data_IF_882316769458
#
_entry.id   IF_882316769458
#
_cell.length_a   1.000
_cell.length_b   1.000
_cell.length_c   1.000
_cell.angle_alpha   90.00
_cell.angle_beta   90.00
_cell.angle_gamma   90.00
#
_symmetry.space_group_name_H-M   'P 1'
#
loop_
_entity.id
_entity.type
_entity.pdbx_description
1 polymer ?
#
# COMPACT_ATOMS: atom_id res chain seq x y z
N UNK A 1 -13.51 14.43 22.18
CA UNK A 1 -14.07 13.26 21.60
C UNK A 1 -14.01 12.79 20.39
N UNK A 2 -15.01 13.40 20.12
CA UNK A 2 -14.82 13.22 18.06
C UNK A 2 -13.61 12.61 17.45
N UNK A 3 -12.20 13.21 17.55
CA UNK A 3 -11.51 12.68 17.15
C UNK A 3 -11.18 11.38 17.49
N UNK A 4 -11.28 10.45 18.91
CA UNK A 4 -11.15 9.80 19.27
C UNK A 4 -12.30 8.97 18.36
N UNK A 5 -13.39 8.80 18.57
CA UNK A 5 -14.41 8.06 17.91
C UNK A 5 -13.40 8.26 16.20
N UNK A 6 -13.39 9.04 15.43
CA UNK A 6 -13.06 8.78 14.24
C UNK A 6 -11.83 7.56 13.70
N UNK A 7 -10.59 7.50 14.86
CA UNK A 7 -9.50 6.85 14.91
C UNK A 7 -10.23 5.17 15.06
N UNK A 8 -10.74 5.08 16.39
CA UNK A 8 -11.79 3.92 16.88
C UNK A 8 -12.56 3.53 15.66
N UNK A 9 -13.23 4.31 15.13
CA UNK A 9 -14.19 3.49 14.08
C UNK A 9 -13.33 3.33 12.88
N UNK A 10 -11.74 3.67 12.28
CA UNK A 10 -10.95 3.33 11.26
C UNK A 10 -10.38 2.02 11.80
N UNK A 11 -10.32 1.91 12.96
CA UNK A 11 -9.30 0.63 13.75
C UNK A 11 -9.99 -0.28 13.16
N UNK A 12 -11.13 -0.75 13.83
CA UNK A 12 -12.41 -1.20 14.01
C UNK A 12 -12.92 -1.65 12.29
N UNK A 13 -13.09 -1.10 11.07
CA UNK A 13 -13.19 -1.15 9.93
C UNK A 13 -12.11 -2.01 9.06
N UNK A 14 -10.78 -1.86 9.60
CA UNK A 14 -9.47 -2.08 8.94
C UNK A 14 -9.66 -3.69 10.03
N UNK A 15 -9.73 -4.07 11.03
CA UNK A 15 -9.41 -4.88 11.47
C UNK A 15 -11.18 -6.05 11.07
N UNK A 16 -12.07 -5.79 11.10
CA UNK A 16 -13.27 -6.62 10.31
C UNK A 16 -13.11 -6.62 9.04
N UNK A 17 -12.32 -5.73 8.12
CA UNK A 17 -12.50 -6.25 6.64
C UNK A 17 -12.26 -7.26 6.03
N UNK A 18 -13.13 -7.81 4.92
CA UNK A 18 -13.08 -8.93 4.56
C UNK A 18 -11.74 -9.68 3.44
N UNK A 19 -11.04 -10.85 3.77
CA UNK A 19 -9.69 -11.04 3.83
C UNK A 19 -9.81 -10.77 2.03
N UNK A 20 -10.64 -11.10 1.01
CA UNK A 20 -10.61 -10.55 -0.37
C UNK A 20 -10.37 -9.65 -0.08
N UNK A 21 -11.57 -8.77 0.04
CA UNK A 21 -11.30 -7.04 -0.05
C UNK A 21 -10.30 -6.29 0.76
N UNK A 22 -9.41 -6.79 1.48
CA UNK A 22 -8.23 -6.36 1.96
C UNK A 22 -7.39 -6.44 0.98
N UNK A 23 -7.24 -7.95 0.50
CA UNK A 23 -5.68 -8.26 -0.80
C UNK A 23 -6.34 -7.24 -1.85
N UNK A 24 -7.35 -7.00 -2.39
CA UNK A 24 -7.73 -6.33 -3.87
C UNK A 24 -7.68 -4.74 -3.23
N UNK A 25 -8.12 -4.41 -2.21
CA UNK A 25 -7.44 -2.99 -1.88
C UNK A 25 -6.25 -2.94 -1.79
N UNK A 26 -5.28 -3.87 -0.94
CA UNK A 26 -4.21 -3.90 -0.98
C UNK A 26 -3.22 -3.72 -2.52
N UNK A 27 -3.70 -4.82 -2.99
CA UNK A 27 -3.16 -4.81 -4.86
C UNK A 27 -3.25 -3.61 -5.24
N UNK A 28 -4.49 -2.85 -5.35
CA UNK A 28 -5.15 -1.44 -6.52
C UNK A 28 -3.68 0.04 -5.36
N UNK A 29 -3.81 -0.41 -4.10
CA UNK A 29 -2.88 0.43 -3.36
C UNK A 29 -1.32 0.41 -4.18
N UNK A 30 -0.54 -0.85 -4.21
CA UNK A 30 0.39 -0.61 -4.36
C UNK A 30 0.99 -0.83 -5.74
N UNK A 31 -0.14 -0.89 -6.92
CA UNK A 31 -0.28 -0.56 -8.33
C UNK A 31 0.10 0.90 -8.64
N UNK A 32 -0.62 1.38 -7.69
CA UNK A 32 -0.45 3.23 -7.59
C UNK A 32 0.83 4.03 -7.09
N UNK A 33 1.11 2.91 -5.95
CA UNK A 33 2.38 3.64 -5.55
C UNK A 33 3.91 3.70 -6.53
N UNK A 34 3.64 2.27 -7.14
CA UNK A 34 4.44 2.28 -8.07
C UNK A 34 4.42 2.95 -9.11
N UNK A 35 3.56 2.94 -9.57
CA UNK A 35 3.31 3.89 -10.81
C UNK A 35 3.48 5.79 -10.13
N UNK A 36 3.37 5.72 -9.23
CA UNK A 36 3.44 7.13 -8.82
C UNK A 36 5.45 7.39 -8.86
N UNK A 37 6.20 6.46 -8.20
CA UNK A 37 7.39 6.39 -8.26
C UNK A 37 7.63 6.40 -10.04
N UNK A 38 7.45 5.33 -10.74
CA UNK A 38 7.95 5.40 -12.09
C UNK A 38 7.59 6.66 -13.15
N UNK A 39 6.24 7.60 -12.72
CA UNK A 39 5.77 8.57 -13.40
C UNK A 39 7.01 9.63 -12.86
N UNK A 40 7.44 9.44 -11.33
CA UNK A 40 8.76 10.65 -11.01
C UNK A 40 9.86 10.23 -11.46
N UNK A 41 10.42 9.20 -11.63
CA UNK A 41 11.62 9.18 -12.47
C UNK A 41 11.84 8.90 -14.11
N UNK A 42 10.57 9.16 -14.65
CA UNK A 42 10.85 9.65 -16.22
C UNK A 42 10.71 11.35 -15.99
N UNK A 43 9.64 12.12 -14.35
CA UNK A 43 9.73 13.35 -14.76
C UNK A 43 11.23 14.00 -14.69
N UNK A 44 11.33 15.42 -15.46
CA UNK A 44 12.85 15.68 -15.20
C UNK A 44 12.78 16.95 -14.71
N UNK A 45 11.60 17.84 -14.68
CA UNK A 45 11.53 18.87 -13.84
C UNK A 45 11.04 18.94 -11.96
N UNK A 46 11.58 19.14 -10.97
CA UNK A 46 10.95 19.46 -9.80
C UNK A 46 9.37 19.45 -9.83
N UNK A 47 9.07 20.45 -10.07
CA UNK A 47 7.30 20.50 -9.99
C UNK A 47 6.53 19.57 -10.93
N UNK A 48 6.83 18.67 -11.58
CA UNK A 48 6.07 17.51 -12.64
C UNK A 48 6.69 16.21 -11.87
N UNK A 49 7.50 15.92 -11.65
CA UNK A 49 8.12 14.84 -9.88
C UNK A 49 7.25 15.13 -8.90
N UNK A 50 7.00 16.01 -8.71
CA UNK A 50 6.06 16.90 -7.14
C UNK A 50 4.39 16.06 -7.79
N UNK A 51 3.82 16.79 -8.85
CA UNK A 51 2.76 15.99 -9.38
C UNK A 51 2.51 14.65 -9.67
N UNK A 52 3.77 14.13 -10.29
CA UNK A 52 3.53 12.64 -10.66
C UNK A 52 3.39 11.74 -9.56
N UNK A 53 3.81 12.56 -8.29
CA UNK A 53 4.06 11.60 -6.76
C UNK A 53 2.68 11.75 -6.19
N UNK A 54 2.37 13.32 -6.49
CA UNK A 54 0.66 13.99 -5.28
C UNK A 54 -0.29 12.95 -6.03
N UNK A 55 -0.22 13.00 -7.61
CA UNK A 55 -1.82 12.75 -7.93
C UNK A 55 -2.20 10.84 -7.61
N UNK A 56 -1.37 10.06 -8.35
CA UNK A 56 -1.72 8.74 -7.72
C UNK A 56 -1.94 8.43 -6.40
N UNK A 57 -0.94 9.23 -5.25
CA UNK A 57 -1.39 8.94 -4.07
C UNK A 57 -2.76 9.32 -3.36
N UNK A 58 -2.97 10.53 -4.22
CA UNK A 58 -4.51 11.16 -3.67
C UNK A 58 -5.53 10.33 -4.32
N UNK A 59 -5.48 9.46 -5.42
CA UNK A 59 -6.43 8.71 -6.21
C UNK A 59 -6.45 7.66 -5.31
N UNK A 60 -5.26 7.32 -4.67
CA UNK A 60 -5.49 5.70 -3.86
C UNK A 60 -6.57 6.09 -2.48
N UNK A 61 -5.64 7.12 -1.71
CA UNK A 61 -6.37 7.40 -0.70
C UNK A 61 -7.81 7.58 -0.70
N UNK A 62 -8.12 8.49 -1.94
CA UNK A 62 -9.93 9.23 -1.92
C UNK A 62 -10.60 7.50 -2.30
N UNK A 63 -9.99 6.15 -2.87
CA UNK A 63 -10.53 5.62 -2.98
C UNK A 63 -10.82 4.44 -2.18
N UNK A 64 -10.25 4.37 -0.65
CA UNK A 64 -9.73 4.34 0.36
C UNK A 64 -9.01 3.03 0.13
N UNK A 65 -8.29 2.69 -0.71
CA UNK A 65 -7.12 1.64 -0.60
C UNK A 65 -6.53 1.24 0.69
N UNK A 66 -5.99 0.12 0.64
CA UNK A 66 -5.07 -0.42 1.93
C UNK A 66 -3.62 -0.13 1.66
N UNK A 67 -3.00 0.68 2.85
CA UNK A 67 -1.50 0.67 2.27
C UNK A 67 -1.19 0.54 3.86
N UNK A 68 -0.38 -0.72 3.20
CA UNK A 68 0.23 -1.72 4.59
C UNK A 68 0.87 -0.48 5.89
N UNK A 69 1.89 0.33 5.72
CA UNK A 69 2.95 1.11 6.26
C UNK A 69 1.55 2.21 7.11
N UNK A 70 0.50 2.74 6.44
CA UNK A 70 -0.66 3.21 6.78
C UNK A 70 -1.12 3.17 8.25
N UNK A 71 -1.66 1.27 7.82
CA UNK A 71 -2.16 0.48 8.17
C UNK A 71 -1.71 0.22 10.05
N UNK A 72 -0.50 -0.10 9.41
CA UNK A 72 0.83 -0.02 11.03
C UNK A 72 0.78 1.53 11.56
N UNK A 73 0.43 2.23 11.02
CA UNK A 73 -0.06 3.94 11.91
C UNK A 73 -1.47 3.73 12.88
N UNK A 74 -2.11 3.50 12.11
CA UNK A 74 -4.07 3.64 12.00
C UNK A 74 -4.40 2.67 13.09
N UNK A 75 -4.24 1.99 12.71
CA UNK A 75 -4.51 0.03 13.75
C UNK A 75 -3.78 0.51 15.16
N UNK A 76 -2.50 0.35 15.19
CA UNK A 76 -2.16 0.92 16.86
C UNK A 76 -2.70 2.11 17.36
N UNK A 77 -2.72 3.18 16.68
CA UNK A 77 -3.39 4.23 17.35
C UNK A 77 -4.54 4.23 17.67
N UNK A 78 -5.44 3.52 16.89
CA UNK A 78 -6.72 3.04 17.32
C UNK A 78 -7.12 2.08 18.40
N UNK A 79 -6.21 1.17 18.89
CA UNK A 79 -5.96 0.33 19.73
C UNK A 79 -5.15 1.13 21.21
N UNK A 80 -4.19 2.02 21.04
CA UNK A 80 -4.03 2.45 22.07
C UNK A 80 -4.52 3.94 22.78
N UNK A 81 -6.16 4.67 22.13
CA UNK A 81 -6.47 5.01 22.44
C UNK A 81 -7.52 4.48 23.30
N UNK A 82 -7.48 3.26 23.55
CA UNK A 82 -8.44 2.30 23.73
C UNK A 82 -9.80 1.43 23.14
N UNK A 83 -8.93 1.52 21.96
CA UNK A 83 -10.64 0.92 20.54
C UNK A 83 -10.89 -0.67 21.21
N UNK A 84 -10.17 -0.90 21.98
CA UNK A 84 -10.77 -2.52 22.45
C UNK A 84 -11.40 -2.73 23.72
N UNK A 85 -12.12 -1.43 24.42
CA UNK A 85 -12.60 -1.23 25.17
C UNK A 85 -14.09 -1.14 24.66
N UNK A 86 -14.48 -0.59 23.42
CA UNK A 86 -15.62 -0.24 22.74
C UNK A 86 -15.60 -1.13 21.61
N UNK A 87 -14.54 -2.34 21.12
CA UNK A 87 -15.38 -3.34 20.44
C UNK A 87 -14.13 -4.11 20.37
N UNK A 88 -14.20 -5.31 20.68
CA UNK A 88 -13.41 -6.68 21.41
C UNK A 88 -12.61 -6.77 19.74
N UNK A 89 -12.58 -6.38 18.91
CA UNK A 89 -11.86 -7.03 17.35
C UNK A 89 -11.41 -5.86 17.48
N UNK A 90 -11.17 -4.97 17.85
CA UNK A 90 -9.74 -3.88 17.72
C UNK A 90 -9.09 -4.57 18.66
N UNK A 91 -8.37 -5.83 18.11
CA UNK A 91 -6.89 -6.24 18.79
C UNK A 91 -6.13 -6.56 17.99
N UNK A 92 -4.99 -6.52 18.65
CA UNK A 92 -3.49 -7.34 17.92
C UNK A 92 -3.58 -8.27 16.55
N UNK A 93 -4.61 -9.57 17.24
CA UNK A 93 -4.99 -10.81 16.08
C UNK A 93 -5.79 -10.01 15.21
N UNK A 94 -6.77 -9.55 15.33
CA UNK A 94 -7.37 -9.69 13.95
C UNK A 94 -6.52 -8.48 12.94
N UNK A 95 -5.88 -7.41 13.72
CA UNK A 95 -4.93 -6.87 12.93
C UNK A 95 -4.05 -7.32 12.23
N UNK A 96 -3.77 -8.62 12.69
CA UNK A 96 -2.76 -8.92 11.90
C UNK A 96 -3.34 -9.80 10.72
N UNK A 97 -4.40 -10.67 10.97
CA UNK A 97 -5.39 -11.56 10.14
C UNK A 97 -6.33 -10.62 8.73
N UNK A 98 -6.67 -9.62 9.59
CA UNK A 98 -7.78 -9.75 8.97
C UNK A 98 -7.50 -7.93 7.98
N UNK A 99 -6.09 -7.58 8.19
CA UNK A 99 -5.47 -6.48 7.42
C UNK A 99 -3.54 -6.77 7.19
N UNK A 100 -2.55 -6.85 8.37
CA UNK A 100 -1.31 -6.98 7.59
C UNK A 100 -1.55 -8.40 6.80
N UNK A 101 -1.73 -9.21 6.56
CA UNK A 101 -1.25 -10.38 6.07
C UNK A 101 -1.97 -10.30 4.83
N UNK A 102 -3.31 -9.93 4.44
CA UNK A 102 -4.17 -9.88 3.28
C UNK A 102 -3.59 -8.56 3.02
N UNK A 103 -3.34 -7.32 3.34
CA UNK A 103 -2.93 -6.12 2.53
C UNK A 103 -1.36 -6.09 2.14
N UNK A 104 -0.62 -7.10 2.62
CA UNK A 104 1.02 -7.37 2.48
C UNK A 104 0.78 -8.27 1.13
N UNK A 105 0.11 -9.83 1.22
CA UNK A 105 -0.43 -10.47 0.00
C UNK A 105 -0.52 -9.60 -0.98
N UNK A 106 -1.88 -8.69 -0.69
CA UNK A 106 -2.33 -7.94 -2.06
C UNK A 106 -1.16 -6.61 -2.74
N UNK A 107 -0.50 -6.08 -1.83
CA UNK A 107 0.71 -5.53 -2.19
C UNK A 107 1.50 -6.27 -2.91
N UNK A 108 1.85 -6.98 -2.75
CA UNK A 108 2.74 -8.28 -3.56
C UNK A 108 2.31 -8.59 -5.18
N UNK A 109 1.09 -8.49 -5.09
CA UNK A 109 0.72 -9.00 -6.22
C UNK A 109 0.30 -7.47 -6.98
N UNK A 110 -0.23 -6.59 -6.27
CA UNK A 110 -0.38 -4.91 -6.74
C UNK A 110 1.09 -4.45 -7.74
N UNK A 111 2.22 -4.98 -7.10
CA UNK A 111 3.68 -4.49 -7.56
C UNK A 111 3.90 -5.14 -8.51
N UNK A 112 3.44 -6.91 -8.59
CA UNK A 112 3.55 -7.57 -9.84
C UNK A 112 2.83 -7.04 -11.51
N UNK A 113 1.52 -6.57 -11.17
CA UNK A 113 1.23 -5.92 -12.19
C UNK A 113 1.46 -4.95 -12.92
N UNK A 114 2.22 -4.28 -12.12
CA UNK A 114 3.50 -3.10 -13.12
C UNK A 114 4.46 -3.59 -13.45
N UNK A 115 5.64 -4.42 -12.51
CA UNK A 115 6.73 -4.88 -13.04
C UNK A 115 6.73 -5.86 -14.19
N UNK A 116 5.72 -6.73 -13.92
CA UNK A 116 5.72 -7.73 -15.20
C UNK A 116 5.94 -7.42 -16.59
N UNK A 117 4.75 -6.45 -16.88
CA UNK A 117 5.24 -5.86 -18.46
C UNK A 117 6.00 -5.21 -18.68
N UNK A 118 6.64 -4.69 -17.94
CA UNK A 118 8.08 -3.78 -18.30
C UNK A 118 9.35 -5.11 -18.28
N UNK A 119 9.18 -6.22 -17.10
CA UNK A 119 10.31 -7.09 -17.47
C UNK A 119 10.22 -8.05 -18.79
N UNK A 120 8.82 -8.38 -19.28
CA UNK A 120 8.99 -8.61 -20.34
C UNK A 120 9.52 -7.93 -21.83
N UNK A 121 9.11 -6.28 -21.59
CA UNK A 121 9.45 -5.81 -22.31
C UNK A 121 11.30 -5.58 -22.53
N UNK A 122 11.99 -5.49 -21.57
CA UNK A 122 12.88 -5.29 -21.62
C UNK A 122 13.95 -6.11 -20.93
N UNK A 123 13.48 -7.90 -21.25
CA UNK A 123 14.24 -8.80 -20.54
C UNK A 123 15.86 -8.93 -21.06
N UNK A 124 15.88 -8.28 -22.43
CA UNK A 124 16.81 -8.71 -22.88
C UNK A 124 18.11 -7.73 -22.51
N UNK A 125 17.62 -6.47 -22.45
CA UNK A 125 18.26 -5.49 -22.05
C UNK A 125 19.26 -5.47 -20.67
N UNK A 126 18.09 -5.85 -20.01
CA UNK A 126 18.59 -6.31 -18.12
C UNK A 126 19.51 -7.68 -18.69
N UNK A 127 19.70 -8.42 -19.13
CA UNK A 127 20.43 -9.54 -19.14
C UNK A 127 21.75 -9.04 -19.93
N UNK A 128 21.79 -8.40 -20.76
CA UNK A 128 23.01 -7.51 -21.31
C UNK A 128 23.71 -6.85 -20.19
N UNK A 129 22.69 -6.12 -19.39
CA UNK A 129 23.63 -5.19 -18.25
C UNK A 129 24.14 -5.57 -17.17
N UNK A 130 23.22 -7.00 -17.07
CA UNK A 130 24.01 -8.41 -15.59
C UNK A 130 25.18 -9.08 -16.43
N UNK A 131 25.40 -9.32 -17.67
CA UNK A 131 26.56 -9.63 -18.00
C UNK A 131 27.61 -8.59 -18.22
N UNK A 132 27.46 -7.54 -18.48
CA UNK A 132 28.46 -5.96 -18.63
C UNK A 132 29.32 -5.91 -16.98
N UNK A 133 28.15 -6.14 -15.75
CA UNK A 133 28.61 -5.82 -14.66
C UNK A 133 29.53 -6.92 -13.86
N UNK A 134 29.39 -8.52 -14.67
CA UNK A 134 29.87 -9.59 -14.26
C UNK A 134 31.43 -9.53 -14.93
N UNK A 135 31.86 -9.26 -15.92
CA UNK A 135 32.94 -8.70 -16.60
C UNK A 135 33.74 -7.39 -15.85
N UNK A 136 33.27 -6.61 -15.15
CA UNK A 136 34.22 -5.98 -14.47
C UNK A 136 34.24 -6.53 -12.85
#
# INVERSE_FOLDING_TARGET
MANLCKVVKVCRAKCTAHFTTSIIRGAGCNWMVCLAIWLQMIATEPISKFIMIWLPIELFISSGFDHLVVNEFLIPAGIMVGGKYYDDRCNWGNAFWYNFLPVTLGSIVGAWFLVFPFWLINKDGWRAGLKQQKAV
#
